data_IF_673415605519
#
_entry.id   IF_673415605519
#
_cell.length_a   1.000
_cell.length_b   1.000
_cell.length_c   1.000
_cell.angle_alpha   90.00
_cell.angle_beta   90.00
_cell.angle_gamma   90.00
#
_symmetry.space_group_name_H-M   'P 1'
#
loop_
_entity.id
_entity.type
_entity.pdbx_description
1 polymer ?
#
# COMPACT_ATOMS: atom_id res chain seq x y z
N UNK A 1 6.19 42.59 13.21
CA UNK A 1 7.39 42.37 14.29
C UNK A 1 8.30 41.22 13.52
N UNK A 2 8.96 41.37 12.68
CA UNK A 2 9.66 39.90 12.33
C UNK A 2 10.99 39.83 12.90
N UNK A 3 11.36 41.35 13.36
CA UNK A 3 12.59 41.90 13.40
C UNK A 3 12.75 40.99 14.92
N UNK A 4 12.01 41.54 16.17
CA UNK A 4 12.61 40.91 17.32
C UNK A 4 13.07 39.67 17.63
N UNK A 5 11.70 38.82 17.02
CA UNK A 5 12.27 36.95 16.83
C UNK A 5 13.71 36.79 16.57
N UNK A 6 14.20 37.35 15.12
CA UNK A 6 15.29 36.97 14.73
C UNK A 6 16.86 37.64 15.41
N UNK A 7 16.53 38.59 16.48
CA UNK A 7 17.39 39.29 17.36
C UNK A 7 17.65 38.03 18.71
N UNK A 8 16.45 37.62 19.00
CA UNK A 8 16.83 36.92 20.60
C UNK A 8 17.57 35.30 19.69
N UNK A 9 17.22 34.79 18.62
CA UNK A 9 17.78 33.43 17.97
C UNK A 9 18.64 33.85 17.64
N UNK A 10 19.24 34.77 17.26
CA UNK A 10 20.91 34.97 17.02
C UNK A 10 21.93 35.25 18.47
N UNK A 11 21.19 36.01 19.47
CA UNK A 11 22.25 36.72 20.73
C UNK A 11 22.24 35.58 21.62
N UNK A 12 21.28 34.87 21.64
CA UNK A 12 21.25 33.53 22.80
C UNK A 12 21.82 32.27 21.93
N UNK A 13 22.58 31.83 22.46
CA UNK A 13 22.90 30.41 22.06
C UNK A 13 21.92 29.13 22.52
N UNK A 14 21.72 29.43 23.56
CA UNK A 14 20.47 28.73 24.22
C UNK A 14 19.27 28.62 23.79
N UNK A 15 18.92 29.91 22.79
CA UNK A 15 17.70 29.79 22.22
C UNK A 15 18.06 29.70 20.52
N UNK A 16 19.28 29.80 20.22
CA UNK A 16 19.63 29.00 18.85
C UNK A 16 19.94 27.45 18.96
N UNK A 17 19.96 27.02 20.26
CA UNK A 17 20.36 25.45 19.71
C UNK A 17 19.02 24.92 19.96
N UNK A 18 18.21 25.29 21.03
CA UNK A 18 16.47 24.91 21.43
C UNK A 18 15.81 24.89 19.51
N UNK A 19 15.98 26.36 19.03
CA UNK A 19 15.92 26.06 17.51
C UNK A 19 16.19 25.58 16.33
N UNK A 20 17.08 25.15 17.18
CA UNK A 20 17.87 23.86 15.85
C UNK A 20 17.40 22.62 16.51
N UNK A 21 17.30 22.32 17.54
CA UNK A 21 16.72 21.19 18.11
C UNK A 21 14.99 20.99 17.39
N UNK A 22 14.46 21.78 17.91
CA UNK A 22 13.03 21.45 17.27
C UNK A 22 12.86 21.88 15.80
N UNK A 23 13.30 22.24 15.28
CA UNK A 23 14.07 22.01 13.50
C UNK A 23 13.91 20.86 13.05
N UNK A 24 15.66 20.33 14.35
CA UNK A 24 15.67 18.71 13.92
C UNK A 24 14.35 17.97 13.97
N UNK A 25 13.83 18.26 15.18
CA UNK A 25 12.61 17.07 15.51
C UNK A 25 10.98 17.30 14.86
N UNK A 26 11.14 18.09 14.44
CA UNK A 26 9.94 18.77 13.82
C UNK A 26 10.23 18.27 12.32
N UNK A 27 11.01 18.10 11.79
CA UNK A 27 11.86 17.65 10.73
C UNK A 27 12.24 15.88 10.60
N UNK A 28 12.44 15.27 11.75
CA UNK A 28 12.42 13.91 11.73
C UNK A 28 10.83 13.08 11.86
N UNK A 29 9.84 13.55 12.61
CA UNK A 29 8.61 13.46 12.58
C UNK A 29 7.94 13.83 11.74
N UNK A 30 8.00 14.58 11.05
CA UNK A 30 7.25 15.04 9.46
C UNK A 30 7.85 14.07 8.80
N UNK A 31 8.70 13.33 8.59
CA UNK A 31 9.54 12.12 8.04
C UNK A 31 9.24 11.11 8.14
N UNK A 32 8.92 10.36 9.35
CA UNK A 32 8.61 9.08 9.89
C UNK A 32 7.13 9.32 9.52
N UNK A 33 6.19 10.22 9.73
CA UNK A 33 4.40 9.75 9.59
C UNK A 33 4.39 10.02 8.16
N UNK A 34 5.26 10.62 7.11
CA UNK A 34 5.34 10.45 6.04
C UNK A 34 5.87 8.82 5.30
N UNK A 35 6.63 8.33 5.73
CA UNK A 35 7.58 7.51 5.41
C UNK A 35 6.36 6.16 5.65
N UNK A 36 5.41 6.55 6.57
CA UNK A 36 4.45 5.53 7.14
C UNK A 36 3.04 5.57 6.31
N UNK A 37 2.50 7.15 5.85
CA UNK A 37 1.39 7.01 5.13
C UNK A 37 2.26 7.21 3.27
N UNK A 38 3.58 6.66 3.00
CA UNK A 38 3.33 6.21 2.01
C UNK A 38 3.84 4.94 2.05
N UNK A 39 4.08 3.83 2.81
CA UNK A 39 3.83 2.23 3.31
C UNK A 39 2.48 2.08 2.98
N UNK A 40 1.30 2.70 3.90
CA UNK A 40 0.45 2.21 3.76
C UNK A 40 -0.19 2.30 2.83
N UNK A 41 -0.37 3.39 1.84
CA UNK A 41 -0.72 4.02 0.60
C UNK A 41 -0.45 2.80 -0.96
N UNK A 42 1.16 2.27 -0.56
CA UNK A 42 1.74 1.53 -1.18
C UNK A 42 1.37 -0.13 -0.97
N UNK A 43 1.23 -0.15 0.21
CA UNK A 43 0.10 -1.79 0.63
C UNK A 43 -1.49 -1.63 0.23
N UNK A 44 -1.95 -0.03 0.22
CA UNK A 44 -3.22 -0.16 -0.42
C UNK A 44 -3.31 -0.56 -2.21
N UNK A 45 -2.44 0.33 -2.82
CA UNK A 45 -2.31 0.28 -4.16
C UNK A 45 -1.89 -1.53 -4.59
N UNK A 46 -1.28 -2.04 -3.69
CA UNK A 46 -0.54 -3.41 -4.75
C UNK A 46 -1.67 -4.27 -4.58
N UNK A 47 -2.46 -4.09 -3.31
CA UNK A 47 -3.90 -5.06 -3.28
C UNK A 47 -4.74 -4.56 -4.00
N UNK A 48 -5.28 -3.48 -4.57
CA UNK A 48 -6.04 -3.24 -5.52
C UNK A 48 -5.50 -3.44 -6.97
N UNK A 49 -4.38 -3.37 -7.09
CA UNK A 49 -3.40 -3.25 -8.41
C UNK A 49 -3.47 -5.36 -8.79
N UNK A 50 -3.31 -5.85 -7.63
CA UNK A 50 -3.12 -7.54 -7.97
C UNK A 50 -4.54 -7.96 -7.94
N UNK A 51 -5.88 -7.10 -7.32
CA UNK A 51 -6.99 -7.19 -7.61
C UNK A 51 -7.66 -7.59 -9.23
N UNK A 52 -7.26 -6.36 -9.85
CA UNK A 52 -7.73 -5.91 -10.98
C UNK A 52 -6.74 -6.69 -12.15
N UNK A 53 -5.21 -7.14 -11.35
CA UNK A 53 -4.66 -8.22 -12.76
C UNK A 53 -5.42 -9.75 -12.61
N UNK A 54 -5.59 -10.14 -11.63
CA UNK A 54 -6.48 -10.91 -11.54
C UNK A 54 -7.63 -11.25 -12.32
N UNK A 55 -8.57 -10.46 -11.97
CA UNK A 55 -9.58 -9.90 -13.04
C UNK A 55 -9.48 -10.15 -14.40
N UNK A 56 -8.72 -9.29 -14.91
CA UNK A 56 -7.77 -8.91 -16.13
C UNK A 56 -7.66 -10.85 -16.75
N UNK A 57 -6.96 -11.40 -15.89
CA UNK A 57 -6.03 -12.68 -16.28
C UNK A 57 -7.25 -13.28 -16.63
N UNK A 58 -8.41 -13.78 -15.47
CA UNK A 58 -9.71 -14.28 -15.42
C UNK A 58 -10.10 -13.63 -16.26
N UNK A 59 -10.75 -12.59 -17.27
CA UNK A 59 -11.65 -11.65 -17.82
C UNK A 59 -10.84 -12.77 -19.36
N UNK A 60 -9.60 -12.60 -19.50
CA UNK A 60 -8.73 -13.22 -21.05
C UNK A 60 -9.10 -14.68 -20.72
N UNK A 61 -8.60 -15.47 -20.08
CA UNK A 61 -8.78 -17.37 -20.34
C UNK A 61 -9.98 -17.45 -19.87
N UNK A 62 -10.89 -17.18 -19.08
CA UNK A 62 -11.91 -17.74 -18.35
C UNK A 62 -13.14 -17.10 -18.38
N UNK A 63 -13.44 -16.14 -18.79
CA UNK A 63 -14.54 -15.21 -18.94
C UNK A 63 -15.77 -15.35 -18.07
N UNK A 64 -16.22 -16.83 -17.95
CA UNK A 64 -17.21 -17.13 -17.42
C UNK A 64 -17.07 -17.10 -15.84
N UNK A 65 -15.94 -17.14 -15.13
CA UNK A 65 -15.42 -16.73 -13.80
C UNK A 65 -15.45 -15.75 -13.40
N UNK A 66 -15.32 -14.64 -13.87
CA UNK A 66 -15.34 -13.26 -13.62
C UNK A 66 -15.68 -12.52 -12.17
N UNK A 67 -16.97 -12.92 -12.53
CA UNK A 67 -17.92 -12.55 -11.69
C UNK A 67 -17.90 -13.46 -10.05
N UNK A 68 -16.99 -14.66 -10.10
CA UNK A 68 -16.56 -15.29 -9.04
C UNK A 68 -15.19 -14.73 -8.39
N UNK A 69 -14.13 -14.29 -9.74
CA UNK A 69 -13.42 -13.93 -9.28
C UNK A 69 -13.13 -12.68 -8.76
N UNK A 70 -14.30 -11.95 -8.99
CA UNK A 70 -13.65 -10.43 -8.68
C UNK A 70 -14.43 -10.52 -7.33
N UNK A 71 -15.94 -11.62 -7.09
CA UNK A 71 -16.15 -11.26 -5.75
C UNK A 71 -15.39 -11.98 -4.38
N UNK A 72 -14.21 -13.19 -5.21
CA UNK A 72 -13.12 -13.68 -4.66
C UNK A 72 -12.35 -12.61 -3.85
N UNK A 73 -11.73 -11.68 -4.62
CA UNK A 73 -10.73 -10.82 -4.84
C UNK A 73 -11.26 -9.65 -4.36
N UNK A 74 -12.70 -9.42 -3.86
CA UNK A 74 -12.75 -7.87 -3.24
C UNK A 74 -12.73 -8.45 -1.95
N UNK A 75 -12.55 -9.73 -1.41
CA UNK A 75 -13.13 -9.97 -0.21
C UNK A 75 -11.23 -10.16 0.47
N UNK A 76 -10.57 -10.18 -0.66
CA UNK A 76 -9.06 -10.77 0.46
C UNK A 76 -8.30 -8.99 -0.48
N UNK A 77 -7.71 -8.66 0.98
CA UNK A 77 -6.76 -7.43 1.15
C UNK A 77 -5.61 -8.23 1.25
N UNK A 78 -4.86 -9.45 1.25
CA UNK A 78 -3.56 -9.42 1.54
C UNK A 78 -2.98 -9.67 0.07
N UNK A 79 -1.96 -8.31 0.02
CA UNK A 79 -1.10 -8.69 -1.39
C UNK A 79 -0.61 -9.91 -1.06
N UNK A 80 -0.05 -10.65 -0.76
CA UNK A 80 0.61 -12.26 -0.44
C UNK A 80 -0.33 -13.14 -1.22
N UNK A 81 -1.37 -13.38 -0.88
CA UNK A 81 -2.78 -14.58 -0.71
C UNK A 81 -2.82 -14.27 -2.42
N UNK A 82 -3.33 -12.86 -2.91
CA UNK A 82 -3.61 -11.88 -3.99
C UNK A 82 -2.85 -12.39 -5.47
N UNK A 83 -1.13 -12.01 -4.67
CA UNK A 83 -0.01 -12.49 -5.79
C UNK A 83 0.03 -13.76 -5.86
N UNK A 84 -0.10 -14.81 -5.03
CA UNK A 84 -0.41 -15.86 -5.14
C UNK A 84 -0.92 -17.06 -5.84
N UNK A 85 -2.47 -16.46 -5.55
CA UNK A 85 -3.84 -16.46 -6.43
C UNK A 85 -3.60 -15.86 -8.08
N UNK A 86 -2.88 -15.32 -8.34
CA UNK A 86 -2.35 -14.68 -9.49
C UNK A 86 -2.11 -15.73 -10.30
N UNK A 87 -0.53 -15.70 -9.71
CA UNK A 87 0.41 -16.94 -10.27
C UNK A 87 -0.20 -18.60 -10.77
N UNK A 88 -1.42 -18.70 -9.58
CA UNK A 88 -1.80 -19.93 -9.53
C UNK A 88 -2.91 -19.99 -10.81
N UNK A 89 -3.34 -18.31 -10.55
CA UNK A 89 -4.37 -18.57 -12.18
C UNK A 89 -3.57 -18.70 -13.42
N UNK A 90 -2.36 -18.09 -13.53
CA UNK A 90 -1.60 -18.29 -14.68
C UNK A 90 -1.20 -19.42 -15.24
N UNK A 91 -0.75 -20.43 -14.09
CA UNK A 91 -0.64 -21.72 -14.52
C UNK A 91 -1.71 -22.86 -15.16
N UNK A 92 -2.83 -22.26 -14.13
CA UNK A 92 -3.77 -22.61 -14.39
C UNK A 92 -4.54 -23.61 -15.63
N UNK A 93 -4.25 -24.93 -16.01
CA UNK A 93 -4.74 -25.51 -17.27
C UNK A 93 -5.96 -25.25 -17.84
N UNK A 94 -7.02 -25.63 -16.93
CA UNK A 94 -8.72 -25.31 -17.29
C UNK A 94 -8.83 -24.62 -16.40
N UNK A 95 -10.69 -24.37 -17.03
CA UNK A 95 -11.30 -23.69 -15.88
C UNK A 95 -12.40 -24.07 -14.98
N UNK A 96 -11.90 -25.43 -14.91
CA UNK A 96 -12.33 -26.03 -13.71
C UNK A 96 -11.20 -25.74 -12.36
N UNK A 97 -9.99 -25.92 -12.84
CA UNK A 97 -8.85 -26.01 -11.87
C UNK A 97 -8.96 -24.04 -11.63
N UNK A 98 -9.28 -23.27 -11.99
CA UNK A 98 -9.58 -21.88 -12.01
C UNK A 98 -10.81 -21.53 -11.18
N UNK A 99 -11.49 -22.45 -11.47
CA UNK A 99 -12.50 -21.86 -10.32
C UNK A 99 -12.81 -22.94 -9.05
N UNK A 100 -11.80 -24.13 -9.04
CA UNK A 100 -11.62 -24.28 -8.08
C UNK A 100 -10.07 -23.61 -6.84
N UNK A 101 -9.26 -23.00 -7.67
CA UNK A 101 -8.56 -22.52 -7.10
C UNK A 101 -9.53 -21.14 -6.28
N UNK A 102 -9.88 -20.01 -7.00
CA UNK A 102 -11.13 -19.15 -6.83
C UNK A 102 -11.99 -19.69 -5.50
N UNK A 103 -12.49 -20.88 -5.41
CA UNK A 103 -13.17 -21.20 -4.36
C UNK A 103 -12.46 -21.97 -3.25
N UNK A 104 -11.34 -22.32 -3.11
CA UNK A 104 -10.43 -23.18 -2.53
C UNK A 104 -9.94 -23.01 -1.39
N UNK A 105 -9.38 -21.25 -1.85
CA UNK A 105 -8.72 -20.66 -0.46
C UNK A 105 -9.88 -20.49 1.01
N UNK A 106 -10.35 -21.31 1.56
CA UNK A 106 -11.25 -21.35 3.03
C UNK A 106 -10.63 -22.72 3.55
N UNK A 107 -9.16 -22.46 3.90
CA UNK A 107 -8.58 -23.30 5.23
C UNK A 107 -8.06 -22.66 6.07
#
# INVERSE_FOLDING_TARGET
MQYERDWFIETMPEVKKLVARSKAEGKAEGRAEGEKLVARSKAEGKAEGLQEAIVKIVQCRFPSLVSLAQKRVSRLHVPSELDTLMQRLIVAPDEESARKLLRGMTA
#
